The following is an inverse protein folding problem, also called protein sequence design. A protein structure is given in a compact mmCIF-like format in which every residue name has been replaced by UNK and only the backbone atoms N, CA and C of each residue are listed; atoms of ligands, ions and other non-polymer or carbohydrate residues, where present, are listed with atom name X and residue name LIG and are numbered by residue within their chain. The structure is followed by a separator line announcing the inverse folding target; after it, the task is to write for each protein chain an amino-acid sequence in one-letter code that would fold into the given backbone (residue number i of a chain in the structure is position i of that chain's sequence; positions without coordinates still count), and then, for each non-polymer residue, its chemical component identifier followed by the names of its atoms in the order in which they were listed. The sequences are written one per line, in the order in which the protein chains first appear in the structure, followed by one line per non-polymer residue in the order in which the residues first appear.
data_IF_579927947689
#
_entry.id   IF_579927947689
#
_cell.length_a   1.000
_cell.length_b   1.000
_cell.length_c   1.000
_cell.angle_alpha   90.00
_cell.angle_beta   90.00
_cell.angle_gamma   90.00
#
_symmetry.space_group_name_H-M   'P 1'
#
loop_
_entity.id
_entity.type
_entity.pdbx_description
1 polymer ?
#
# COMPACT_ATOMS: atom_id res chain seq x y z
N UNK A 1 -4.00 -12.82 -5.04
CA UNK A 1 -3.75 -11.54 -4.26
C UNK A 1 -2.77 -11.37 -3.45
N UNK A 2 -1.95 -10.17 -3.74
CA UNK A 2 -0.63 -10.31 -2.20
C UNK A 2 -1.33 -8.82 -0.97
N UNK A 3 -0.69 -9.44 -0.14
CA UNK A 3 -1.11 -8.31 1.03
C UNK A 3 -0.03 -8.40 1.56
N UNK A 4 -0.05 -6.95 1.91
CA UNK A 4 1.12 -6.42 2.53
C UNK A 4 0.64 -5.38 3.31
N UNK A 5 2.00 -5.28 4.80
CA UNK A 5 1.38 -4.20 5.69
C UNK A 5 2.59 -3.73 5.78
N UNK A 6 2.04 -2.10 5.99
CA UNK A 6 3.32 -1.57 6.45
C UNK A 6 3.59 -1.03 7.71
N UNK A 7 4.34 -0.77 7.90
CA UNK A 7 4.68 -0.04 9.10
C UNK A 7 5.11 1.49 9.26
N UNK A 8 4.45 2.62 9.80
CA UNK A 8 4.25 3.90 10.07
C UNK A 8 4.59 4.51 11.01
N UNK A 9 4.86 5.57 11.52
CA UNK A 9 4.71 6.53 12.85
C UNK A 9 3.40 7.02 12.71
N UNK A 10 2.75 7.03 13.72
CA UNK A 10 1.08 7.46 13.75
C UNK A 10 0.92 8.60 13.33
N UNK A 11 0.54 9.02 12.82
CA UNK A 11 -0.39 10.50 12.00
C UNK A 11 0.46 10.61 10.75
N UNK A 12 1.31 9.79 10.51
CA UNK A 12 1.59 9.84 8.50
C UNK A 12 0.99 8.35 7.54
N UNK A 13 0.39 7.73 7.78
CA UNK A 13 -0.14 6.58 7.19
C UNK A 13 -0.21 7.19 5.88
N UNK A 14 -1.46 8.25 5.62
CA UNK A 14 -1.49 8.98 4.26
C UNK A 14 -0.65 9.94 3.73
N UNK A 15 0.67 9.94 3.99
CA UNK A 15 1.64 10.50 3.58
C UNK A 15 2.43 9.33 3.31
N UNK A 16 2.31 8.10 4.11
CA UNK A 16 3.16 7.02 3.16
C UNK A 16 2.24 6.04 2.13
N UNK A 17 1.05 6.68 2.05
CA UNK A 17 0.06 5.67 1.07
C UNK A 17 0.30 6.62 0.01
N UNK A 18 0.15 7.76 -0.10
CA UNK A 18 0.72 9.26 -1.08
C UNK A 18 2.38 8.61 -1.95
N UNK A 19 3.13 8.15 -1.44
CA UNK A 19 4.52 7.85 -2.26
C UNK A 19 4.31 6.46 -2.55
N UNK A 20 3.35 5.22 -2.05
CA UNK A 20 3.75 4.06 -2.15
C UNK A 20 2.78 4.26 -3.60
N UNK A 21 1.84 4.95 -3.84
CA UNK A 21 0.84 4.97 -4.67
C UNK A 21 1.81 5.28 -6.19
N UNK A 22 2.98 6.07 -5.93
CA UNK A 22 3.82 6.16 -7.24
C UNK A 22 4.54 4.84 -7.38
N UNK A 23 5.38 4.23 -6.40
CA UNK A 23 5.87 3.10 -6.17
C UNK A 23 4.97 1.99 -6.98
N UNK A 24 3.73 1.39 -6.70
CA UNK A 24 2.70 0.28 -6.98
C UNK A 24 2.71 0.42 -8.27
N UNK A 25 2.85 0.79 -9.54
CA UNK A 25 2.88 0.67 -10.87
C UNK A 25 3.75 0.53 -11.33
N UNK A 26 5.23 0.68 -10.91
CA UNK A 26 6.58 0.50 -11.30
C UNK A 26 6.70 -1.26 -10.87
N UNK A 27 5.82 -1.70 -9.64
CA UNK A 27 6.04 -3.07 -9.45
C UNK A 27 5.32 -3.96 -10.38
N UNK A 28 4.52 -3.00 -10.80
CA UNK A 28 3.05 -4.29 -11.91
C UNK A 28 2.31 -4.47 -10.63
N UNK A 29 1.90 -3.58 -9.91
CA UNK A 29 0.92 -3.62 -8.87
C UNK A 29 0.16 -2.77 -8.45
N UNK A 30 -1.32 -3.22 -7.77
CA UNK A 30 -2.31 -2.34 -8.13
C UNK A 30 -3.05 -2.66 -6.59
N UNK A 31 -3.26 -1.48 -6.15
CA UNK A 31 -4.06 -1.80 -4.95
C UNK A 31 -5.70 -2.22 -5.00
N UNK A 32 -5.97 -3.03 -4.54
CA UNK A 32 -7.43 -3.39 -4.36
C UNK A 32 -7.97 -2.64 -2.89
N UNK A 33 -7.73 -2.80 -2.34
CA UNK A 33 -8.35 -2.60 -0.64
C UNK A 33 -7.01 -2.31 -0.37
N UNK A 34 -7.57 -0.93 0.73
CA UNK A 34 -6.50 -0.38 1.50
C UNK A 34 -7.02 -0.16 2.81
N UNK A 35 -6.91 -0.21 3.70
CA UNK A 35 -6.83 -0.36 5.16
C UNK A 35 -6.05 0.46 6.16
N UNK A 36 -6.28 1.71 6.92
CA UNK A 36 -5.45 2.49 7.44
C UNK A 36 -5.93 1.80 8.52
N UNK A 37 -4.72 2.11 9.51
CA UNK A 37 -4.67 1.78 11.40
C UNK A 37 -3.95 2.61 12.10
N UNK A 38 -3.63 2.86 13.17
CA UNK A 38 -2.96 3.90 13.91
C UNK A 38 -1.50 3.11 13.47
N UNK A 39 -0.29 3.65 12.71
CA UNK A 39 0.97 3.03 12.26
C UNK A 39 1.27 2.28 11.36
N UNK A 40 0.37 2.02 10.83
CA UNK A 40 -0.29 1.07 9.92
C UNK A 40 -0.81 1.05 8.44
N UNK A 41 -0.44 0.73 7.56
CA UNK A 41 -1.19 0.36 6.07
C UNK A 41 -1.23 -1.48 5.90
N UNK A 42 -2.50 -1.36 5.54
CA UNK A 42 -2.66 -2.99 4.97
C UNK A 42 -3.06 -2.73 3.61
N UNK A 43 -2.93 -3.45 2.95
CA UNK A 43 -2.64 -3.05 1.28
C UNK A 43 -3.18 -5.00 0.97
N UNK A 44 -4.34 -5.03 0.29
CA UNK A 44 -4.48 -6.22 -0.72
C UNK A 44 -4.32 -6.01 -1.98
N UNK A 45 -3.22 -6.39 -2.67
CA UNK A 45 -2.54 -5.84 -4.32
C UNK A 45 -2.99 -6.84 -5.22
N UNK A 46 -3.24 -6.70 -6.06
CA UNK A 46 -3.54 -7.31 -7.53
C UNK A 46 -2.14 -7.52 -8.38
N UNK A 47 -1.60 -8.26 -8.73
CA UNK A 47 -0.20 -8.37 -8.97
C UNK A 47 -0.55 -8.53 -10.64
N UNK A 48 -0.85 -7.57 -11.32
CA UNK A 48 -0.63 -7.66 -12.79
C UNK A 48 0.72 -8.40 -13.63
N UNK A 49 -0.42 -8.83 -15.01
CA UNK A 49 0.48 -10.07 -15.91
C UNK A 49 1.20 -9.11 -16.36
N UNK A 50 2.48 -9.73 -16.69
CA UNK A 50 3.19 -9.34 -17.91
C UNK A 50 2.70 -9.61 -19.11
#
# INVERSE_FOLDING_TARGET
MNRYFLVVSPGLERLLYQEIQDYLPRLRTNPAKVYFTTGGIELDCIVLAL
#
